data_IF_188343178229
#
_entry.id   IF_188343178229
#
_cell.length_a   1.000
_cell.length_b   1.000
_cell.length_c   1.000
_cell.angle_alpha   90.00
_cell.angle_beta   90.00
_cell.angle_gamma   90.00
#
_symmetry.space_group_name_H-M   'P 1'
#
loop_
_entity.id
_entity.type
_entity.pdbx_description
1 polymer ?
#
# COMPACT_ATOMS: atom_id res chain seq x y z
N UNK A 1 -17.16 15.26 22.34
CA UNK A 1 -18.12 16.45 22.18
C UNK A 1 -17.78 17.50 22.92
N UNK A 2 -17.60 17.41 24.22
CA UNK A 2 -17.75 18.47 24.90
C UNK A 2 -16.90 19.65 24.63
N UNK A 3 -15.42 19.56 24.30
CA UNK A 3 -14.76 20.85 23.58
C UNK A 3 -14.90 21.74 22.39
N UNK A 4 -15.87 20.55 21.37
CA UNK A 4 -16.10 21.44 20.11
C UNK A 4 -17.49 22.57 20.93
N UNK A 5 -17.77 21.76 21.21
CA UNK A 5 -19.61 22.63 21.45
C UNK A 5 -19.23 24.00 22.71
N UNK A 6 -18.50 23.55 23.73
CA UNK A 6 -17.88 24.74 24.77
C UNK A 6 -16.22 25.43 23.86
N UNK A 7 -15.41 25.08 23.29
CA UNK A 7 -14.25 25.88 23.20
C UNK A 7 -14.41 26.07 21.19
N UNK A 8 -14.96 25.11 20.32
CA UNK A 8 -15.14 25.74 19.36
C UNK A 8 -16.16 26.23 18.60
N UNK A 9 -17.28 25.85 19.38
CA UNK A 9 -18.37 26.41 18.54
C UNK A 9 -18.57 28.17 18.79
N UNK A 10 -17.98 28.43 20.21
CA UNK A 10 -18.35 30.09 20.26
C UNK A 10 -17.10 30.71 19.46
N UNK A 11 -16.43 30.34 19.34
CA UNK A 11 -15.14 31.35 18.34
C UNK A 11 -15.90 30.98 16.68
N UNK A 12 -16.32 29.72 16.33
CA UNK A 12 -16.68 30.01 14.96
C UNK A 12 -17.77 31.29 15.21
N UNK A 13 -18.57 31.22 15.86
CA UNK A 13 -19.48 31.67 15.72
C UNK A 13 -19.44 33.55 16.28
N UNK A 14 -17.97 33.79 17.11
CA UNK A 14 -17.83 35.61 16.82
C UNK A 14 -16.95 35.36 16.03
N UNK A 15 -15.75 34.61 15.03
CA UNK A 15 -15.16 35.21 14.17
C UNK A 15 -15.39 34.72 13.04
N UNK A 16 -16.84 33.99 12.61
CA UNK A 16 -17.17 33.44 11.42
C UNK A 16 -16.69 32.60 10.44
N UNK A 17 -15.50 32.80 10.05
CA UNK A 17 -13.80 31.99 9.58
C UNK A 17 -13.21 31.37 10.59
N UNK A 18 -12.64 30.10 10.90
CA UNK A 18 -11.67 29.41 11.62
C UNK A 18 -10.56 28.47 11.12
N UNK A 19 -10.08 29.07 10.97
CA UNK A 19 -8.87 28.05 10.30
C UNK A 19 -7.98 27.16 10.95
N UNK A 20 -8.45 26.17 10.60
CA UNK A 20 -7.61 24.89 11.20
C UNK A 20 -6.36 24.67 10.82
N UNK A 21 -5.24 25.19 11.73
CA UNK A 21 -3.87 24.51 11.25
C UNK A 21 -2.97 23.22 11.12
N UNK A 22 -3.89 22.36 12.45
CA UNK A 22 -3.43 21.34 12.25
C UNK A 22 -4.41 20.09 12.55
N UNK A 23 -5.24 20.38 10.75
CA UNK A 23 -5.86 19.51 10.92
C UNK A 23 -4.99 17.81 10.34
N UNK A 24 -4.21 17.55 10.35
CA UNK A 24 -3.24 16.40 10.62
C UNK A 24 -3.11 15.59 11.84
N UNK A 25 -3.66 16.63 13.22
CA UNK A 25 -3.83 15.81 14.18
C UNK A 25 -5.13 14.51 14.32
N UNK A 26 -4.83 13.77 14.40
CA UNK A 26 -5.47 12.17 13.98
C UNK A 26 -6.80 12.64 15.18
N UNK A 27 -7.77 12.55 14.66
CA UNK A 27 -9.20 11.78 15.61
C UNK A 27 -9.39 10.66 15.82
N UNK A 28 -9.97 10.84 16.84
CA UNK A 28 -9.98 9.24 17.65
C UNK A 28 -10.45 8.52 16.33
N UNK A 29 -10.22 7.13 15.96
CA UNK A 29 -10.65 6.22 15.59
C UNK A 29 -11.71 5.29 15.74
N UNK A 30 -11.69 5.08 17.10
CA UNK A 30 -12.51 4.55 17.54
C UNK A 30 -13.53 5.22 18.92
N UNK A 31 -14.33 4.71 19.59
CA UNK A 31 -15.28 4.73 20.67
C UNK A 31 -16.19 6.73 19.79
N UNK A 32 -16.26 6.52 18.29
CA UNK A 32 -17.54 7.24 17.82
C UNK A 32 -18.52 7.61 17.82
N UNK A 33 -19.15 7.20 17.96
CA UNK A 33 -20.68 7.12 17.78
C UNK A 33 -20.96 6.34 16.52
N UNK A 34 -21.60 5.42 16.21
CA UNK A 34 -22.08 4.19 14.92
C UNK A 34 -22.84 4.92 14.21
N UNK A 35 -23.19 5.97 14.27
CA UNK A 35 -24.32 7.33 13.17
C UNK A 35 -22.83 8.13 12.33
N UNK A 36 -22.19 8.43 13.42
CA UNK A 36 -20.71 9.14 12.75
C UNK A 36 -19.93 8.53 12.64
N UNK A 37 -19.58 7.44 12.59
CA UNK A 37 -18.95 6.58 11.85
C UNK A 37 -19.97 5.76 10.00
N UNK A 38 -20.92 5.79 10.33
CA UNK A 38 -21.89 5.42 9.08
C UNK A 38 -21.74 6.88 8.19
N UNK A 39 -21.77 8.00 8.48
CA UNK A 39 -21.33 9.00 7.81
C UNK A 39 -20.12 9.31 7.30
N UNK A 40 -19.21 8.88 8.16
CA UNK A 40 -17.45 8.78 7.28
C UNK A 40 -17.22 7.60 6.53
N UNK A 41 -18.21 6.40 6.63
CA UNK A 41 -18.41 5.41 5.35
C UNK A 41 -18.86 6.10 4.21
N UNK A 42 -20.02 6.97 4.07
CA UNK A 42 -20.36 7.45 2.95
C UNK A 42 -19.48 8.57 2.55
N UNK A 43 -18.86 9.29 3.56
CA UNK A 43 -17.56 10.54 2.75
C UNK A 43 -16.84 9.69 2.06
N UNK A 44 -16.12 8.98 2.63
CA UNK A 44 -14.37 8.77 2.50
C UNK A 44 -15.02 7.65 1.10
N UNK A 45 -16.17 6.68 0.97
CA UNK A 45 -15.58 5.41 -0.03
C UNK A 45 -16.91 6.02 -1.25
N UNK A 46 -17.72 6.86 -0.82
CA UNK A 46 -19.12 7.41 -2.33
C UNK A 46 -18.99 8.87 -2.49
N UNK A 47 -18.58 9.63 -1.64
CA UNK A 47 -18.65 10.98 -1.77
C UNK A 47 -16.79 11.22 -2.37
N UNK A 48 -16.28 11.34 -2.22
CA UNK A 48 -15.10 11.90 -2.35
C UNK A 48 -14.79 11.05 -3.68
N UNK A 49 -14.75 11.72 -4.72
CA UNK A 49 -14.19 11.10 -5.84
C UNK A 49 -13.10 12.03 -6.76
N UNK A 50 -12.56 11.07 -7.59
CA UNK A 50 -11.25 11.89 -8.27
C UNK A 50 -12.32 12.59 -9.50
N UNK A 51 -10.92 13.59 -9.56
CA UNK A 51 -11.79 14.92 -10.90
C UNK A 51 -11.99 13.73 -12.39
N UNK A 52 -12.84 14.34 -12.84
CA UNK A 52 -13.67 13.01 -14.18
C UNK A 52 -12.19 13.20 -15.14
N UNK A 53 -11.31 13.97 -15.60
CA UNK A 53 -10.26 13.24 -15.88
C UNK A 53 -9.40 11.94 -15.46
N UNK A 54 -8.77 12.14 -14.56
CA UNK A 54 -8.35 10.62 -13.76
C UNK A 54 -9.19 10.18 -13.68
N UNK A 55 -10.89 10.05 -13.45
CA UNK A 55 -11.78 8.85 -13.26
C UNK A 55 -11.86 7.96 -14.82
N UNK A 56 -11.85 8.82 -15.89
CA UNK A 56 -11.91 8.51 -17.53
C UNK A 56 -10.56 7.78 -17.67
N UNK A 57 -9.43 8.18 -17.27
CA UNK A 57 -8.35 7.21 -18.16
C UNK A 57 -8.48 6.19 -16.76
N UNK A 58 -8.43 5.86 -15.63
CA UNK A 58 -8.38 4.88 -14.75
C UNK A 58 -9.22 4.00 -15.21
N UNK A 59 -10.65 4.25 -15.59
CA UNK A 59 -11.39 3.15 -15.96
C UNK A 59 -10.69 3.04 -17.73
N UNK A 60 -10.36 3.29 -18.08
CA UNK A 60 -9.84 2.88 -19.44
C UNK A 60 -8.68 2.10 -19.22
N UNK A 61 -7.70 2.34 -18.23
CA UNK A 61 -6.73 1.09 -17.72
C UNK A 61 -6.90 0.37 -17.12
N UNK A 62 -8.16 0.09 -16.10
CA UNK A 62 -9.20 -0.86 -15.68
C UNK A 62 -9.94 -1.78 -17.13
N UNK A 63 -10.53 -1.24 -18.34
CA UNK A 63 -11.09 -1.64 -19.23
C UNK A 63 -9.78 -2.56 -20.11
N UNK A 64 -8.94 -1.64 -20.28
CA UNK A 64 -7.92 -3.06 -21.05
C UNK A 64 -6.62 -4.33 -20.33
N UNK A 65 -7.17 -3.53 -18.67
CA UNK A 65 -6.63 -4.80 -17.94
C UNK A 65 -8.04 -6.50 -18.24
N UNK A 66 -8.96 -5.22 -17.66
CA UNK A 66 -10.17 -6.60 -17.31
C UNK A 66 -10.25 -7.24 -18.94
N UNK A 67 -9.97 -6.88 -20.00
CA UNK A 67 -10.18 -7.34 -21.92
C UNK A 67 -9.48 -8.75 -21.41
N UNK A 68 -7.95 -8.43 -21.40
CA UNK A 68 -6.95 -9.63 -20.88
C UNK A 68 -7.17 -10.38 -19.98
N UNK A 69 -8.18 -10.76 -19.43
CA UNK A 69 -8.68 -11.47 -17.72
C UNK A 69 -8.53 -10.80 -16.22
N UNK A 70 -8.45 -11.43 -15.68
CA UNK A 70 -8.22 -11.41 -14.19
C UNK A 70 -6.89 -11.02 -14.12
N UNK A 71 -6.49 -9.78 -13.39
CA UNK A 71 -5.64 -9.29 -13.31
C UNK A 71 -5.40 -8.88 -11.33
N UNK A 72 -3.78 -8.68 -11.06
CA UNK A 72 -3.29 -8.46 -9.92
C UNK A 72 -2.67 -7.30 -9.99
N UNK A 73 -2.92 -6.28 -8.94
CA UNK A 73 -2.30 -5.22 -8.74
C UNK A 73 -1.15 -5.31 -7.69
N UNK A 74 -0.16 -5.37 -8.27
CA UNK A 74 1.34 -5.04 -7.27
C UNK A 74 1.53 -3.61 -6.98
N UNK A 75 1.54 -3.04 -5.68
CA UNK A 75 1.57 -1.73 -5.43
C UNK A 75 3.60 -2.11 -4.51
N UNK A 76 4.20 -1.97 -5.59
CA UNK A 76 5.53 -1.86 -5.32
C UNK A 76 6.53 -0.99 -5.12
N UNK A 77 6.34 -0.98 -3.77
CA UNK A 77 6.99 0.46 -3.01
C UNK A 77 8.62 0.33 -2.79
N UNK A 78 9.38 0.22 -3.99
CA UNK A 78 10.81 0.22 -4.41
C UNK A 78 11.45 1.53 -5.09
N UNK A 79 10.93 2.23 -4.67
CA UNK A 79 11.26 3.60 -4.81
C UNK A 79 12.97 4.42 -4.47
N UNK A 80 13.34 4.70 -4.81
CA UNK A 80 14.59 5.56 -4.03
C UNK A 80 14.41 6.28 -2.81
N UNK A 81 13.69 7.04 -2.69
CA UNK A 81 13.52 7.86 -1.31
C UNK A 81 13.12 7.05 0.04
N UNK A 82 12.09 5.95 -0.70
CA UNK A 82 11.51 5.15 -0.04
C UNK A 82 12.97 3.66 0.73
N UNK A 83 13.95 3.68 -0.48
CA UNK A 83 15.03 2.68 0.45
C UNK A 83 15.75 3.46 0.90
N UNK A 84 16.64 4.89 0.84
CA UNK A 84 17.12 5.70 1.16
C UNK A 84 17.10 6.06 2.87
N UNK A 85 15.36 6.43 2.84
CA UNK A 85 14.90 6.76 4.16
C UNK A 85 14.67 5.67 5.30
N UNK A 86 14.52 4.23 4.47
CA UNK A 86 14.18 3.05 5.37
C UNK A 86 15.05 2.79 5.65
N UNK A 87 16.91 3.00 4.64
CA UNK A 87 17.82 2.47 4.93
C UNK A 87 18.48 0.92 4.49
N UNK A 88 17.25 0.38 3.74
CA UNK A 88 17.48 -0.81 3.12
C UNK A 88 17.72 -1.01 1.90
N UNK A 89 18.84 -1.91 1.98
CA UNK A 89 19.80 -1.81 1.15
C UNK A 89 20.12 -3.33 0.45
N UNK A 90 19.11 -4.19 0.62
CA UNK A 90 18.90 -5.76 0.05
C UNK A 90 18.68 -5.87 -1.53
N UNK A 91 20.17 -6.45 -2.32
CA UNK A 91 20.03 -6.59 -3.33
C UNK A 91 20.72 -5.36 -4.08
N UNK A 92 21.31 -4.29 -3.74
CA UNK A 92 21.63 -3.41 -3.98
C UNK A 92 23.36 -3.66 -4.13
N UNK A 93 23.88 -2.59 -5.06
CA UNK A 93 25.21 -2.55 -5.55
C UNK A 93 25.41 -1.65 -4.00
N UNK A 94 27.41 -1.73 -4.46
CA UNK A 94 27.88 -0.98 -3.06
C UNK A 94 27.95 0.14 -3.40
N UNK A 95 27.45 0.82 -4.62
CA UNK A 95 27.45 2.18 -5.11
C UNK A 95 25.59 2.56 -4.90
N UNK A 96 24.75 1.72 -4.86
CA UNK A 96 23.73 1.56 -4.98
C UNK A 96 23.68 1.94 -3.55
N UNK A 97 24.37 1.88 -2.76
CA UNK A 97 23.81 1.91 -1.41
C UNK A 97 24.70 3.35 -0.78
N UNK A 98 25.84 3.64 -1.71
CA UNK A 98 26.34 4.95 -1.79
C UNK A 98 25.11 6.27 -1.81
N UNK A 99 24.43 5.88 -2.76
CA UNK A 99 23.67 7.38 -3.67
C UNK A 99 21.99 7.22 -2.62
N UNK A 100 22.00 5.65 -1.94
CA UNK A 100 21.05 6.36 -1.13
C UNK A 100 21.11 6.40 0.43
N UNK A 101 22.42 6.19 0.79
CA UNK A 101 23.34 6.91 1.74
C UNK A 101 23.24 8.41 1.85
N UNK A 102 24.08 8.64 0.52
CA UNK A 102 23.92 10.21 0.34
C UNK A 102 22.46 11.36 0.12
N UNK A 103 21.55 10.31 -0.74
CA UNK A 103 20.35 10.96 -0.27
C UNK A 103 19.86 11.04 0.96
N UNK A 104 19.89 10.55 2.14
CA UNK A 104 19.51 9.77 3.28
C UNK A 104 20.24 11.19 4.04
N UNK A 105 21.40 11.26 3.99
CA UNK A 105 22.25 12.21 4.78
C UNK A 105 22.29 13.86 4.61
N UNK A 106 21.24 13.99 2.78
CA UNK A 106 21.11 15.12 2.32
C UNK A 106 19.40 15.79 2.91
N UNK A 107 19.06 15.19 3.69
CA UNK A 107 17.56 16.12 4.06
C UNK A 107 18.48 16.06 5.31
N UNK A 108 18.66 17.38 6.21
CA UNK A 108 18.92 17.36 7.32
C UNK A 108 17.82 17.12 8.52
N UNK A 109 16.62 17.32 8.15
CA UNK A 109 15.44 17.26 9.38
C UNK A 109 15.45 15.60 9.54
N UNK A 110 15.63 14.53 8.52
CA UNK A 110 15.59 12.95 8.75
C UNK A 110 16.50 12.96 9.71
N UNK A 111 15.80 12.51 11.19
CA UNK A 111 16.35 12.76 12.22
C UNK A 111 17.62 10.92 11.90
N UNK A 112 17.14 9.99 11.54
CA UNK A 112 17.66 8.69 11.74
C UNK A 112 18.94 8.77 10.31
N UNK A 113 20.13 8.80 10.83
CA UNK A 113 20.72 8.95 9.83
C UNK A 113 22.31 7.41 9.42
N UNK A 114 21.98 7.15 10.83
CA UNK A 114 22.83 5.52 10.66
C UNK A 114 21.83 4.27 10.87
N UNK A 115 21.84 3.70 9.94
CA UNK A 115 21.04 2.30 9.85
C UNK A 115 21.34 1.03 9.91
N UNK A 116 21.33 -0.15 10.48
CA UNK A 116 21.14 -1.17 10.14
C UNK A 116 20.47 -1.92 9.46
N UNK A 117 20.83 -1.75 8.33
CA UNK A 117 19.89 -1.96 6.83
C UNK A 117 19.15 -3.61 7.55
N UNK A 118 20.32 -4.96 7.37
CA UNK A 118 20.35 -5.97 8.04
C UNK A 118 18.84 -5.89 9.10
N UNK A 119 19.29 -5.40 10.39
CA UNK A 119 17.86 -5.47 11.62
C UNK A 119 17.14 -5.16 10.40
N UNK A 120 16.45 -3.57 10.17
CA UNK A 120 14.98 -3.11 9.68
C UNK A 120 14.69 -4.30 8.80
N UNK A 121 15.55 -4.88 8.13
CA UNK A 121 15.29 -6.06 7.26
C UNK A 121 14.48 -7.11 7.79
N UNK A 122 15.37 -7.81 8.87
CA UNK A 122 15.15 -9.05 9.68
C UNK A 122 13.72 -8.83 10.73
N UNK A 123 13.29 -6.83 10.75
CA UNK A 123 12.09 -6.51 11.30
C UNK A 123 10.56 -6.28 10.49
N UNK A 124 11.38 -6.68 9.18
CA UNK A 124 9.99 -6.53 7.94
C UNK A 124 9.84 -4.67 8.17
N UNK A 125 10.95 -4.10 8.10
CA UNK A 125 10.30 -2.73 8.18
C UNK A 125 11.11 -2.22 6.84
N UNK A 126 11.37 -3.02 6.25
CA UNK A 126 11.59 -2.58 4.77
C UNK A 126 10.50 -2.76 3.29
N UNK A 127 10.73 -2.56 2.81
CA UNK A 127 9.67 -2.86 1.62
C UNK A 127 10.74 -4.16 0.98
N UNK A 128 9.38 -4.88 0.40
CA UNK A 128 10.04 -5.88 -0.36
C UNK A 128 10.83 -5.98 -1.58
N UNK A 129 11.52 -6.55 -1.37
CA UNK A 129 12.50 -6.18 -2.83
C UNK A 129 11.66 -7.14 -4.02
N UNK A 130 11.93 -6.48 -5.38
CA UNK A 130 11.64 -7.38 -6.29
C UNK A 130 11.27 -9.36 -6.53
N UNK A 131 12.81 -9.45 -6.07
CA UNK A 131 13.07 -10.77 -6.08
C UNK A 131 12.22 -11.05 -4.98
N UNK A 132 12.34 -10.72 -3.29
CA UNK A 132 11.58 -11.20 -2.43
C UNK A 132 10.03 -11.66 -2.79
N UNK A 133 9.92 -10.63 -3.48
CA UNK A 133 8.12 -10.41 -3.59
C UNK A 133 8.01 -11.27 -4.67
N UNK A 134 8.89 -11.80 -5.69
CA UNK A 134 8.55 -12.95 -6.58
C UNK A 134 8.35 -13.83 -5.87
N UNK A 135 8.98 -14.36 -5.24
CA UNK A 135 9.55 -15.58 -4.22
C UNK A 135 7.56 -15.90 -3.61
N UNK A 136 7.36 -14.75 -3.05
CA UNK A 136 6.20 -14.63 -2.23
C UNK A 136 4.94 -14.88 -2.84
N UNK A 137 4.90 -13.98 -4.15
CA UNK A 137 3.86 -14.67 -5.25
C UNK A 137 3.81 -15.88 -5.63
N UNK A 138 5.09 -16.31 -5.55
CA UNK A 138 4.57 -17.85 -6.27
C UNK A 138 4.61 -19.13 -5.50
N UNK A 139 5.20 -18.67 -4.32
CA UNK A 139 4.48 -19.50 -2.69
C UNK A 139 2.93 -19.31 -2.54
N UNK A 140 2.34 -18.16 -2.20
CA UNK A 140 0.87 -17.85 -2.52
C UNK A 140 0.78 -18.40 -4.14
N UNK A 141 0.94 -19.17 -4.70
CA UNK A 141 0.37 -19.81 -6.27
C UNK A 141 -0.23 -18.73 -6.85
N UNK A 142 -0.10 -17.41 -7.09
CA UNK A 142 0.02 -16.67 -7.81
C UNK A 142 0.22 -17.30 -9.29
N UNK A 143 -0.79 -17.72 -10.24
CA UNK A 143 -0.66 -18.30 -11.64
C UNK A 143 0.02 -17.07 -12.23
N UNK A 144 1.43 -17.56 -12.96
CA UNK A 144 2.31 -17.21 -13.44
C UNK A 144 1.98 -16.57 -15.01
N UNK A 145 0.29 -16.89 -15.41
CA UNK A 145 -0.40 -16.27 -16.58
C UNK A 145 -0.87 -15.04 -16.37
N UNK A 146 -1.22 -14.71 -14.67
CA UNK A 146 -2.17 -13.69 -14.19
C UNK A 146 -1.48 -12.40 -15.05
N UNK A 147 -2.19 -11.00 -15.52
CA UNK A 147 -1.60 -10.20 -15.91
C UNK A 147 -1.35 -9.22 -14.14
N UNK A 148 -0.02 -8.74 -13.93
CA UNK A 148 0.37 -7.45 -12.99
C UNK A 148 0.71 -6.70 -13.55
N UNK A 149 -0.46 -5.75 -13.05
CA UNK A 149 -0.35 -4.41 -13.00
C UNK A 149 0.77 -4.24 -11.92
N UNK A 150 1.91 -3.49 -12.19
CA UNK A 150 2.84 -2.65 -11.10
C UNK A 150 2.00 -0.98 -11.07
N UNK A 151 1.63 -0.85 -9.70
CA UNK A 151 1.12 0.70 -8.95
C UNK A 151 2.63 0.79 -8.54
N UNK A 152 3.66 1.69 -9.10
CA UNK A 152 4.98 2.46 -8.67
C UNK A 152 4.94 3.69 -8.85
N UNK A 153 5.81 4.09 -8.21
CA UNK A 153 6.80 5.22 -9.16
C UNK A 153 8.17 4.34 -9.47
N UNK A 154 9.27 5.27 -9.91
CA UNK A 154 10.61 4.63 -10.82
C UNK A 154 11.24 3.82 -9.64
N UNK A 155 11.10 2.49 -10.21
CA UNK A 155 11.42 1.07 -9.37
C UNK A 155 13.27 1.49 -9.21
N UNK A 156 13.76 1.62 -8.37
CA UNK A 156 15.20 1.73 -8.23
C UNK A 156 15.70 0.34 -8.28
N UNK A 157 17.07 0.67 -9.24
CA UNK A 157 17.26 -0.02 -9.88
C UNK A 157 17.01 -1.04 -11.18
N UNK A 158 15.62 -0.34 -11.57
CA UNK A 158 14.77 -0.50 -13.04
C UNK A 158 14.65 -2.41 -13.39
N UNK A 159 14.96 -2.00 -14.68
CA UNK A 159 14.62 -3.34 -15.50
C UNK A 159 15.62 -4.90 -15.06
N UNK A 160 16.63 -4.17 -14.25
CA UNK A 160 17.64 -5.13 -12.96
C UNK A 160 16.77 -6.12 -12.52
N UNK A 161 16.34 -5.01 -11.67
CA UNK A 161 15.29 -5.47 -10.63
C UNK A 161 14.57 -6.25 -10.82
N UNK A 162 13.47 -6.12 -11.94
CA UNK A 162 12.05 -6.58 -12.42
C UNK A 162 12.60 -8.08 -13.24
N UNK A 163 14.08 -8.20 -12.91
CA UNK A 163 14.16 -9.12 -14.18
C UNK A 163 13.63 -10.34 -13.88
N UNK A 164 13.57 -10.88 -12.09
CA UNK A 164 13.07 -12.24 -12.00
C UNK A 164 12.00 -12.53 -12.11
N UNK A 165 11.02 -11.04 -11.62
CA UNK A 165 9.78 -10.99 -11.69
C UNK A 165 9.10 -11.04 -12.82
N UNK A 166 9.68 -10.49 -14.09
CA UNK A 166 9.51 -10.52 -15.44
C UNK A 166 9.53 -12.24 -15.85
N UNK A 167 10.77 -13.12 -15.38
CA UNK A 167 10.80 -14.33 -15.44
C UNK A 167 9.80 -15.30 -14.97
N UNK A 168 9.20 -14.79 -13.94
CA UNK A 168 8.34 -15.52 -13.27
C UNK A 168 6.85 -15.59 -13.47
N UNK A 169 6.64 -14.20 -13.78
CA UNK A 169 5.27 -13.17 -14.38
C UNK A 169 5.17 -12.67 -15.50
N UNK A 170 5.64 -13.24 -17.28
CA UNK A 170 5.54 -12.99 -18.73
C UNK A 170 4.76 -11.52 -18.26
N UNK A 171 3.40 -11.58 -18.53
CA UNK A 171 2.66 -10.54 -18.43
C UNK A 171 2.43 -9.13 -16.99
N UNK A 172 3.69 -8.58 -16.93
CA UNK A 172 4.20 -7.33 -16.20
C UNK A 172 3.82 -5.94 -17.18
N UNK A 173 3.29 -4.95 -16.77
CA UNK A 173 2.67 -4.02 -17.25
C UNK A 173 2.43 -2.90 -16.07
N UNK A 174 2.33 -1.88 -16.89
CA UNK A 174 2.33 -0.56 -16.43
C UNK A 174 1.72 0.39 -16.96
N UNK A 175 1.23 1.31 -16.01
CA UNK A 175 0.09 2.60 -16.74
C UNK A 175 1.19 3.04 -17.93
N UNK A 176 2.18 3.22 -18.48
CA UNK A 176 2.76 3.44 -19.44
C UNK A 176 3.18 2.53 -20.96
N UNK A 177 3.22 1.15 -20.32
CA UNK A 177 2.59 0.50 -21.16
C UNK A 177 2.05 -0.15 -21.63
N UNK A 178 0.28 0.36 -20.82
CA UNK A 178 -0.68 0.14 -21.11
C UNK A 178 -1.37 1.33 -22.15
N UNK A 179 -1.04 2.41 -21.59
CA UNK A 179 -1.54 3.91 -22.19
C UNK A 179 -0.58 4.53 -23.40
N UNK A 180 -1.39 5.13 -24.68
CA UNK A 180 -0.48 6.11 -25.79
C UNK A 180 0.47 7.11 -24.28
N UNK A 181 1.51 7.31 -25.12
CA UNK A 181 2.26 9.27 -24.39
C UNK A 181 1.43 10.06 -24.18
N UNK A 182 0.29 10.75 -25.04
CA UNK A 182 -0.83 11.59 -25.30
C UNK A 182 -1.69 11.22 -24.01
N UNK A 183 -2.02 9.93 -23.94
CA UNK A 183 -3.11 9.72 -22.76
C UNK A 183 -2.50 10.54 -21.93
N UNK A 184 -1.18 10.66 -21.25
CA UNK A 184 -0.57 10.16 -19.72
C UNK A 184 -0.05 11.48 -20.06
N UNK A 185 0.22 12.38 -20.91
CA UNK A 185 0.49 13.70 -21.09
C UNK A 185 -0.02 14.61 -20.04
N UNK A 186 -1.13 14.64 -19.82
CA UNK A 186 -1.58 15.46 -18.60
C UNK A 186 -1.39 15.41 -17.54
N UNK A 187 -0.92 14.38 -17.01
CA UNK A 187 -0.86 13.17 -15.70
C UNK A 187 1.04 13.71 -15.79
N UNK A 188 1.63 13.51 -16.16
CA UNK A 188 3.13 13.18 -16.15
C UNK A 188 3.78 14.34 -14.97
N UNK A 189 3.62 15.48 -15.13
CA UNK A 189 4.04 16.44 -14.04
C UNK A 189 3.62 16.39 -12.59
N UNK A 190 2.16 15.52 -12.48
CA UNK A 190 1.54 15.40 -11.55
C UNK A 190 1.44 14.46 -10.79
N UNK A 191 2.62 14.04 -9.72
CA UNK A 191 2.62 12.44 -9.43
C UNK A 191 1.70 12.51 -8.20
N UNK A 192 1.00 13.31 -7.72
CA UNK A 192 -0.43 12.44 -7.03
C UNK A 192 -1.47 12.51 -7.85
N UNK A 193 -1.53 13.10 -9.46
CA UNK A 193 -2.84 11.91 -10.04
C UNK A 193 -2.68 11.42 -10.53
N UNK A 194 -1.12 10.89 -10.69
CA UNK A 194 -0.56 9.44 -11.24
C UNK A 194 -0.68 8.48 -10.20
N UNK A 195 -0.56 8.87 -9.01
CA UNK A 195 -0.88 7.61 -8.02
C UNK A 195 -2.59 7.56 -7.90
N UNK A 196 -3.49 8.67 -8.06
CA UNK A 196 -4.69 8.63 -8.05
C UNK A 196 -5.10 7.81 -9.40
N UNK A 197 -4.49 7.48 -10.10
CA UNK A 197 -4.94 6.25 -10.91
C UNK A 197 -4.70 5.15 -10.70
N UNK A 198 -3.41 4.72 -10.20
CA UNK A 198 -2.81 3.43 -9.77
C UNK A 198 -3.85 2.93 -8.64
N UNK A 199 -4.69 3.73 -7.54
CA UNK A 199 -5.19 3.94 -6.28
C UNK A 199 -6.99 3.34 -7.00
N UNK A 200 -7.07 3.71 -8.21
CA UNK A 200 -8.57 3.39 -9.06
C UNK A 200 -8.38 1.84 -9.61
N UNK A 201 -6.94 1.60 -10.22
CA UNK A 201 -6.99 1.03 -10.67
C UNK A 201 -6.46 -1.28 -9.64
N UNK A 202 -6.20 -0.03 -8.48
CA UNK A 202 -5.86 -1.02 -7.46
C UNK A 202 -7.35 -1.65 -6.75
N UNK A 203 -8.25 -0.12 -6.83
CA UNK A 203 -9.85 -1.08 -5.81
C UNK A 203 -10.12 -1.60 -6.65
N UNK A 204 -10.21 -1.86 -8.10
CA UNK A 204 -10.65 -2.28 -8.95
C UNK A 204 -10.33 -3.66 -9.72
N UNK A 205 -8.99 -3.71 -8.82
CA UNK A 205 -8.22 -5.46 -9.50
C UNK A 205 -9.04 -6.62 -8.92
N UNK A 206 -8.97 -8.12 -9.61
CA UNK A 206 -8.57 -9.00 -8.98
C UNK A 206 -8.36 -9.52 -7.28
N UNK A 207 -6.91 -9.16 -7.36
CA UNK A 207 -6.30 -9.17 -6.46
C UNK A 207 -5.44 -7.79 -5.82
N UNK A 208 -4.99 -7.16 -4.90
CA UNK A 208 -4.54 -6.50 -4.00
C UNK A 208 -3.53 -7.08 -3.55
N UNK A 209 -2.10 -6.52 -3.91
CA UNK A 209 -0.73 -6.81 -2.74
C UNK A 209 -0.17 -5.87 -2.64
N UNK A 210 0.30 -5.01 -1.84
CA UNK A 210 1.46 -3.81 -1.65
C UNK A 210 2.48 -5.11 -0.72
N UNK A 211 4.05 -4.31 -1.44
CA UNK A 211 4.56 -4.88 -0.92
C UNK A 211 5.52 -4.00 0.27
N UNK A 212 4.91 -2.82 0.44
CA UNK A 212 4.90 -1.95 1.71
C UNK A 212 4.06 -1.64 2.16
N UNK A 213 3.67 -1.24 3.80
CA UNK A 213 2.83 -0.59 4.60
C UNK A 213 3.15 0.67 3.42
N UNK A 214 1.85 2.05 4.05
CA UNK A 214 1.63 3.55 3.48
C UNK A 214 0.35 4.00 3.42
N UNK A 215 0.09 4.86 2.95
CA UNK A 215 -1.02 5.73 3.05
C UNK A 215 -2.01 4.85 1.88
N UNK A 216 -1.03 5.12 0.79
CA UNK A 216 -1.93 4.46 -0.35
C UNK A 216 -2.29 2.76 -0.03
N UNK A 217 -1.70 2.00 0.33
CA UNK A 217 -1.78 0.70 0.37
C UNK A 217 -3.05 0.49 1.71
N UNK A 218 -3.01 1.19 2.33
CA UNK A 218 -3.79 1.80 3.72
C UNK A 218 -5.34 1.83 3.57
N UNK A 219 -5.40 2.74 2.61
CA UNK A 219 -6.47 3.68 1.85
C UNK A 219 -7.62 2.35 0.49
N UNK A 220 -6.41 2.00 -0.27
CA UNK A 220 -6.92 1.11 -0.87
C UNK A 220 -7.62 -0.41 -0.49
N UNK A 221 -6.63 -0.48 1.21
CA UNK A 221 -6.97 -2.10 1.56
C UNK A 221 -8.67 -1.61 2.21
N UNK A 222 -8.94 -0.75 3.27
CA UNK A 222 -10.17 -0.02 3.08
C UNK A 222 -11.29 0.13 2.29
N UNK A 223 -10.78 0.68 1.12
CA UNK A 223 -12.03 0.76 0.27
C UNK A 223 -11.91 -0.61 -0.34
N UNK A 224 -10.94 -1.56 -0.45
CA UNK A 224 -11.48 -2.38 -1.21
C UNK A 224 -12.04 -3.55 -0.28
N UNK A 225 -12.19 -3.49 1.19
CA UNK A 225 -13.08 -3.52 2.56
C UNK A 225 -14.50 -3.62 2.44
N UNK A 226 -14.69 -1.88 1.91
CA UNK A 226 -15.75 -1.23 1.87
C UNK A 226 -16.54 -2.01 0.59
N UNK A 227 -16.12 -2.11 -0.09
CA UNK A 227 -16.37 -3.06 -1.47
C UNK A 227 -16.91 -4.58 -1.47
N UNK A 228 -17.34 -4.92 -0.01
CA UNK A 228 -17.42 -6.39 0.66
C UNK A 228 -16.00 -7.30 0.35
N UNK A 229 -14.93 -7.15 1.30
CA UNK A 229 -13.85 -7.54 1.15
C UNK A 229 -13.37 -7.95 0.18
N UNK A 230 -13.03 -7.24 -1.16
CA UNK A 230 -12.32 -7.93 -2.63
C UNK A 230 -11.11 -7.99 -1.88
N UNK A 231 -10.16 -9.78 -2.54
CA UNK A 231 -9.03 -10.18 -2.26
C UNK A 231 -8.04 -8.96 -2.11
N UNK A 232 -7.14 -8.88 -0.82
CA UNK A 232 -6.11 -8.50 -0.38
C UNK A 232 -5.37 -9.35 0.04
N UNK A 233 -3.72 -8.86 -0.68
CA UNK A 233 -2.86 -9.69 0.31
C UNK A 233 -2.44 -8.75 0.98
N UNK A 234 -1.95 -9.34 2.27
CA UNK A 234 -1.46 -8.94 3.17
C UNK A 234 0.08 -9.19 2.99
N UNK A 235 0.82 -8.95 2.70
CA UNK A 235 2.22 -9.77 2.76
C UNK A 235 3.12 -8.88 4.04
N UNK A 236 3.20 -10.23 4.88
CA UNK A 236 4.14 -10.32 6.38
C UNK A 236 5.48 -10.24 5.77
N UNK A 237 6.24 -9.53 5.58
CA UNK A 237 7.29 -8.69 5.25
C UNK A 237 8.06 -9.70 6.26
N UNK A 238 8.07 -9.47 7.66
CA UNK A 238 9.12 -10.09 8.49
C UNK A 238 8.80 -11.60 8.09
N UNK A 239 7.55 -12.15 8.30
CA UNK A 239 7.58 -13.78 8.34
C UNK A 239 8.82 -13.88 6.69
N UNK A 240 8.29 -12.85 5.19
CA UNK A 240 8.75 -13.46 4.54
C UNK A 240 10.27 -13.15 4.01
N UNK A 241 10.70 -12.26 5.08
CA UNK A 241 12.00 -12.28 4.55
C UNK A 241 12.88 -13.23 5.21
N UNK A 242 12.28 -13.76 6.76
CA UNK A 242 12.68 -14.65 7.40
C UNK A 242 12.92 -16.33 6.76
N UNK A 243 12.09 -16.23 5.96
CA UNK A 243 11.71 -17.74 5.25
C UNK A 243 12.49 -17.63 4.31
N UNK A 244 12.29 -16.14 3.34
CA UNK A 244 13.23 -16.17 1.90
C UNK A 244 14.89 -16.21 2.16
N UNK A 245 15.18 -16.09 3.66
CA UNK A 245 16.57 -16.30 3.97
C UNK A 245 17.11 -18.03 4.26
N UNK A 246 15.95 -18.27 4.65
CA UNK A 246 16.32 -20.22 4.99
C UNK A 246 16.05 -21.02 3.68
N UNK A 247 15.31 -20.44 2.94
CA UNK A 247 14.92 -20.84 1.55
C UNK A 247 16.18 -20.69 0.57
N UNK A 248 16.56 -19.50 1.21
CA UNK A 248 18.15 -18.90 -0.48
C UNK A 248 19.26 -19.61 0.31
N UNK A 249 19.66 -20.07 1.99
CA UNK A 249 20.67 -20.29 2.17
C UNK A 249 20.43 -22.58 2.50
N UNK A 250 19.49 -22.68 1.31
CA UNK A 250 19.06 -24.17 1.99
C UNK A 250 18.32 -25.04 2.99
N UNK A 251 17.91 -24.06 3.85
CA UNK A 251 17.62 -24.42 5.04
C UNK A 251 16.39 -24.79 5.05
N UNK A 252 15.08 -24.50 3.81
CA UNK A 252 13.94 -24.75 3.37
C UNK A 252 13.88 -25.74 1.81
N UNK A 253 13.38 -26.82 1.99
CA UNK A 253 12.73 -27.24 0.63
C UNK A 253 11.92 -26.08 -0.24
N UNK A 254 11.57 -26.01 -1.57
CA UNK A 254 10.44 -25.33 -2.03
C UNK A 254 9.49 -25.59 -1.45
N UNK A 255 8.75 -26.48 -0.86
CA UNK A 255 7.68 -26.86 -0.95
C UNK A 255 7.34 -26.68 0.84
N UNK A 256 8.35 -26.93 1.48
CA UNK A 256 8.70 -25.97 3.10
C UNK A 256 8.33 -24.61 2.76
N UNK A 257 9.04 -24.24 2.02
CA UNK A 257 9.25 -22.39 2.07
C UNK A 257 7.67 -22.13 1.71
N UNK A 258 7.07 -22.84 0.42
CA UNK A 258 5.25 -22.57 -0.14
C UNK A 258 4.44 -22.87 0.90
N UNK A 259 4.27 -24.05 1.71
CA UNK A 259 3.75 -23.94 2.57
C UNK A 259 3.70 -23.33 3.65
N UNK A 260 4.95 -23.11 4.58
CA UNK A 260 5.25 -22.05 5.24
C UNK A 260 4.99 -20.32 5.22
N UNK A 261 4.62 -19.96 4.02
CA UNK A 261 4.60 -18.69 2.93
C UNK A 261 3.08 -18.54 3.53
N UNK A 262 1.95 -19.54 3.01
CA UNK A 262 0.91 -19.76 2.88
C UNK A 262 0.26 -20.16 4.50
N UNK A 263 0.94 -20.54 4.92
CA UNK A 263 0.18 -20.80 6.61
C UNK A 263 0.40 -19.34 6.99
N UNK A 264 1.46 -18.28 7.18
CA UNK A 264 1.63 -17.08 7.45
C UNK A 264 0.70 -16.21 6.63
N UNK A 265 0.17 -16.23 6.00
CA UNK A 265 -1.31 -15.37 5.37
C UNK A 265 -2.16 -16.20 5.09
N UNK A 266 -2.58 -17.51 5.95
CA UNK A 266 -4.34 -17.52 6.12
C UNK A 266 -5.23 -16.79 6.18
N UNK A 267 -4.82 -16.63 7.19
CA UNK A 267 -5.90 -14.96 7.80
C UNK A 267 -5.17 -13.46 7.05
N UNK A 268 -4.49 -13.19 5.97
CA UNK A 268 -4.07 -12.23 5.28
C UNK A 268 -4.20 -11.81 3.92
N UNK A 269 -5.79 -12.44 3.64
CA UNK A 269 -6.42 -12.44 2.28
C UNK A 269 -7.49 -11.51 1.91
N UNK A 270 -7.88 -10.50 2.84
CA UNK A 270 -9.12 -9.56 2.64
C UNK A 270 -10.42 -9.81 3.61
N UNK A 271 -10.18 -10.60 4.27
CA UNK A 271 -10.99 -11.47 4.77
C UNK A 271 -11.25 -10.42 5.78
N UNK A 272 -12.80 -10.49 6.64
CA UNK A 272 -12.82 -9.74 7.64
C UNK A 272 -12.39 -9.59 8.93
N UNK A 273 -12.08 -8.59 9.26
CA UNK A 273 -11.52 -8.64 10.77
C UNK A 273 -11.85 -7.03 11.65
N UNK A 274 -12.16 -7.17 12.95
CA UNK A 274 -12.07 -6.15 14.17
C UNK A 274 -10.76 -5.04 13.71
N UNK A 275 -11.30 -3.85 13.55
CA UNK A 275 -10.55 -2.81 13.89
C UNK A 275 -9.49 -2.94 15.00
N UNK A 276 -7.90 -3.07 14.64
CA UNK A 276 -7.37 -2.77 15.95
C UNK A 276 -6.85 -1.73 16.68
N UNK A 277 -7.35 -1.77 18.08
CA UNK A 277 -7.85 -1.04 19.18
C UNK A 277 -6.59 -1.38 20.47
N UNK A 278 -5.83 -0.60 20.39
CA UNK A 278 -5.06 -0.79 21.33
C UNK A 278 -4.88 0.65 22.65
N UNK A 279 -5.15 0.43 23.69
CA UNK A 279 -5.63 1.45 24.91
C UNK A 279 -4.67 1.84 25.57
N UNK A 280 -4.66 3.27 25.00
CA UNK A 280 -3.51 4.61 25.30
C UNK A 280 -2.76 4.71 24.76
N UNK A 281 -2.91 4.02 23.46
CA UNK A 281 -1.93 4.50 22.18
C UNK A 281 -3.23 4.40 20.69
N UNK A 282 -3.60 5.38 20.73
CA UNK A 282 -4.32 5.77 19.36
C UNK A 282 -3.40 6.12 18.29
N UNK A 283 -2.40 6.09 18.35
CA UNK A 283 -1.26 6.62 17.26
C UNK A 283 -1.03 5.01 16.46
N UNK A 284 -1.35 4.19 17.24
CA UNK A 284 -0.78 2.62 17.26
C UNK A 284 -1.93 2.02 16.43
N UNK A 285 -3.24 2.42 16.73
CA UNK A 285 -4.62 1.40 16.66
C UNK A 285 -4.67 1.90 14.68
N UNK A 286 -5.45 0.98 13.77
CA UNK A 286 -6.05 0.94 12.79
C UNK A 286 -6.54 2.32 12.69
N UNK A 287 -6.58 2.98 11.16
CA UNK A 287 -7.50 3.62 11.23
C UNK A 287 -8.77 3.42 10.35
N UNK A 288 -9.76 4.40 10.88
CA UNK A 288 -10.83 4.22 10.19
C UNK A 288 -11.39 3.77 8.50
N UNK A 289 -10.49 4.95 8.08
CA UNK A 289 -10.44 4.53 6.42
C UNK A 289 -9.24 3.14 5.97
N UNK A 290 -8.77 2.61 6.96
CA UNK A 290 -7.99 1.38 6.60
C UNK A 290 -9.07 -0.21 6.97
N UNK A 291 -9.63 0.09 8.09
CA UNK A 291 -10.38 -0.51 8.43
C UNK A 291 -11.87 -0.52 8.64
N UNK A 292 -12.89 0.13 7.75
CA UNK A 292 -14.06 0.83 7.51
C UNK A 292 -15.56 -0.27 8.50
N UNK A 293 -15.15 -0.96 9.86
CA UNK A 293 -16.03 -2.09 10.19
C UNK A 293 -17.37 -1.83 10.36
N UNK A 294 -17.69 -0.45 10.48
CA UNK A 294 -19.23 0.37 10.96
C UNK A 294 -19.89 0.62 9.34
N UNK A 295 -18.97 0.25 8.22
CA UNK A 295 -19.51 0.52 6.99
C UNK A 295 -20.13 -1.40 6.36
N UNK A 296 -20.04 -2.01 6.89
CA UNK A 296 -19.78 -3.64 6.94
C UNK A 296 -20.90 -4.19 7.80
N UNK A 297 -21.24 -5.61 6.96
CA UNK A 297 -22.51 -6.26 8.08
C UNK A 297 -21.22 -6.56 8.96
N UNK A 298 -22.11 -7.10 10.32
CA UNK A 298 -21.51 -7.33 11.76
C UNK A 298 -20.77 -8.52 11.68
N UNK A 299 -19.33 -8.81 11.83
CA UNK A 299 -18.95 -10.24 12.15
C UNK A 299 -20.26 -10.62 12.47
N UNK A 300 -20.54 -12.32 12.75
CA UNK A 300 -21.78 -12.84 13.83
C UNK A 300 -20.21 -13.43 14.66
N UNK A 301 -20.54 -13.17 16.01
CA UNK A 301 -19.62 -13.72 16.94
C UNK A 301 -19.11 -15.61 17.12
#
# INVERSE_FOLDING_TARGET
LNSFYEQILPKIKSFEVLQLTKSDARLANNGIPEEVQKLRCRVNYQALRFAPPIEKLAKKIVRILKQNGQFLVLHLRYEMDMLAFSGCNEGCSAQEIQELTAMRYAYPWWKVKEIDSDKVRQEGLCPLTPEETTLALQALDIDPKIQIYIAAGDIYGGERRLASMRKAFPRLVKKETLLRESDLAPFMNHSNQMAALDYHVAVEADIFAPTYGGNMAKVVEGHRRFLGHRKTILLDRKAIVGLVDRYKNGGLSWEEFSTAVKEAHSDKMGQPTRRLEIPGKPKDEDYFYTNPQECLPQLED
#
